data_IF_058728672029
#
_entry.id   IF_058728672029
#
_cell.length_a   1.000
_cell.length_b   1.000
_cell.length_c   1.000
_cell.angle_alpha   90.00
_cell.angle_beta   90.00
_cell.angle_gamma   90.00
#
_symmetry.space_group_name_H-M   'P 1'
#
loop_
_entity.id
_entity.type
_entity.pdbx_description
1 polymer ?
#
# COMPACT_ATOMS: atom_id res chain seq x y z
N UNK A 1 7.79 11.57 10.33
CA UNK A 1 6.27 11.31 9.96
C UNK A 1 6.93 10.73 8.51
N UNK A 2 6.66 9.64 7.64
CA UNK A 2 6.73 8.90 6.38
C UNK A 2 6.15 9.59 6.02
N UNK A 3 6.61 10.49 4.75
CA UNK A 3 5.86 10.98 3.69
C UNK A 3 4.50 10.42 2.76
N UNK A 4 4.69 8.78 2.63
CA UNK A 4 3.75 8.37 2.14
C UNK A 4 3.17 6.71 3.11
N UNK A 5 2.14 7.05 3.48
CA UNK A 5 1.39 5.15 3.47
C UNK A 5 1.15 4.15 2.56
N UNK A 6 1.41 3.09 2.63
CA UNK A 6 1.41 1.95 1.73
C UNK A 6 0.21 0.96 2.34
N UNK A 7 -0.80 0.70 1.62
CA UNK A 7 -1.85 -0.44 1.52
C UNK A 7 -1.88 -1.51 0.80
N UNK A 8 -2.82 -2.70 1.24
CA UNK A 8 -3.05 -3.52 0.15
C UNK A 8 -4.18 -3.00 -0.34
N UNK A 9 -5.28 -3.94 -1.38
CA UNK A 9 -6.40 -3.10 -1.88
C UNK A 9 -7.45 -3.48 -1.04
N UNK A 10 -7.49 -4.55 -0.36
CA UNK A 10 -8.77 -4.60 0.87
C UNK A 10 -8.85 -3.45 1.75
N UNK A 11 -7.72 -2.72 2.23
CA UNK A 11 -7.97 -2.18 2.80
C UNK A 11 -8.29 -0.63 2.48
N UNK A 12 -7.53 -0.34 1.27
CA UNK A 12 -7.98 0.59 0.01
C UNK A 12 -10.05 0.66 -0.16
N UNK A 13 -10.14 -0.29 -0.42
CA UNK A 13 -11.73 -0.50 -0.59
C UNK A 13 -12.56 -0.55 0.45
N UNK A 14 -11.83 -0.86 1.75
CA UNK A 14 -12.56 -0.59 3.26
C UNK A 14 -12.61 1.07 3.41
N UNK A 15 -11.69 2.02 3.41
CA UNK A 15 -11.47 3.05 3.86
C UNK A 15 -11.48 4.42 2.73
N UNK A 16 -10.92 4.03 1.32
CA UNK A 16 -10.89 4.96 0.40
C UNK A 16 -11.55 4.70 -0.99
N UNK A 17 -11.31 3.77 -1.09
CA UNK A 17 -12.24 3.20 -2.55
C UNK A 17 -13.27 2.24 -1.98
N UNK A 18 -14.44 2.10 -3.17
CA UNK A 18 -15.34 1.62 -2.70
C UNK A 18 -15.63 0.24 -3.96
N UNK A 19 -15.72 -1.12 -3.94
CA UNK A 19 -16.26 -1.98 -4.57
C UNK A 19 -15.04 -1.83 -5.59
N UNK A 20 -15.53 -2.23 -6.97
CA UNK A 20 -14.96 -2.18 -8.16
C UNK A 20 -15.22 -1.11 -9.09
N UNK A 21 -14.54 -0.46 -9.87
CA UNK A 21 -15.19 0.46 -10.92
C UNK A 21 -16.07 -0.22 -12.18
N UNK A 22 -17.03 0.93 -12.32
CA UNK A 22 -17.39 0.23 -13.71
C UNK A 22 -17.06 0.82 -14.88
N UNK A 23 -15.81 -0.31 -15.41
CA UNK A 23 -14.98 0.29 -16.91
C UNK A 23 -15.67 -0.08 -18.00
N UNK A 24 -17.24 0.01 -17.98
CA UNK A 24 -17.94 -0.15 -19.53
C UNK A 24 -17.51 1.22 -20.33
N UNK A 25 -17.63 2.22 -19.75
CA UNK A 25 -17.21 3.12 -20.62
C UNK A 25 -15.70 3.82 -20.94
N UNK A 26 -14.73 3.21 -20.70
CA UNK A 26 -13.64 3.60 -20.57
C UNK A 26 -12.74 2.69 -21.42
N UNK A 27 -12.00 3.22 -22.71
CA UNK A 27 -11.58 2.86 -23.70
C UNK A 27 -9.85 2.67 -23.41
N UNK A 28 -9.55 1.19 -23.14
CA UNK A 28 -7.66 1.43 -22.88
C UNK A 28 -7.20 0.84 -23.71
N UNK A 29 -8.02 0.81 -24.61
CA UNK A 29 -7.77 -0.46 -26.16
C UNK A 29 -5.71 -0.05 -26.68
N UNK A 30 -5.94 1.25 -26.58
CA UNK A 30 -4.44 2.21 -27.14
C UNK A 30 -3.52 2.91 -26.05
N UNK A 31 -3.77 1.89 -25.07
CA UNK A 31 -2.93 2.11 -23.78
C UNK A 31 -1.85 0.76 -23.81
N UNK A 32 -0.49 1.09 -23.65
CA UNK A 32 0.53 0.28 -23.38
C UNK A 32 0.35 0.09 -21.64
N UNK A 33 0.85 -1.01 -21.07
CA UNK A 33 1.70 -1.30 -19.83
C UNK A 33 2.46 -0.47 -19.88
N UNK A 34 3.01 0.90 -19.52
CA UNK A 34 3.90 1.55 -18.84
C UNK A 34 3.19 2.55 -17.69
N UNK A 35 4.03 3.05 -16.43
CA UNK A 35 4.21 3.72 -15.69
C UNK A 35 3.31 4.83 -16.30
N UNK A 36 2.63 5.86 -15.76
CA UNK A 36 1.96 7.59 -15.91
C UNK A 36 1.36 7.88 -14.65
N UNK A 37 2.15 9.15 -15.04
CA UNK A 37 2.48 9.98 -13.78
C UNK A 37 1.79 11.54 -14.54
N UNK A 38 0.40 12.03 -14.41
CA UNK A 38 0.22 13.15 -14.40
C UNK A 38 1.37 14.54 -14.92
N UNK A 39 1.05 15.30 -15.53
CA UNK A 39 2.27 16.13 -15.85
C UNK A 39 2.09 17.16 -14.68
N UNK A 40 3.25 17.74 -14.03
CA UNK A 40 3.88 18.27 -13.18
C UNK A 40 2.74 18.20 -11.69
N UNK A 41 2.89 16.51 -11.26
CA UNK A 41 1.79 16.02 -10.61
C UNK A 41 2.84 16.17 -9.17
N UNK A 42 2.48 16.37 -8.10
CA UNK A 42 3.33 16.66 -6.94
C UNK A 42 2.11 16.32 -5.99
N UNK A 43 2.87 16.17 -4.11
CA UNK A 43 1.73 16.13 -3.58
C UNK A 43 2.84 16.30 -2.48
N UNK A 44 2.26 16.58 -0.92
CA UNK A 44 3.10 16.43 0.39
C UNK A 44 3.29 15.39 1.15
N UNK A 45 1.89 14.60 0.85
CA UNK A 45 1.60 13.51 1.54
C UNK A 45 0.80 12.17 -0.20
N UNK A 46 1.60 10.87 0.59
CA UNK A 46 1.22 9.88 -0.77
C UNK A 46 0.05 8.93 -0.05
N UNK A 47 -0.12 8.41 -0.76
CA UNK A 47 -1.29 6.65 -0.38
C UNK A 47 -0.76 5.68 -1.40
N UNK A 48 -0.21 4.39 -1.15
CA UNK A 48 0.20 3.98 -2.15
C UNK A 48 -0.76 2.92 -2.00
N UNK A 49 -1.23 2.35 -2.83
CA UNK A 49 -2.30 1.41 -2.95
C UNK A 49 -1.58 0.14 -4.27
N UNK A 50 -1.50 -0.72 -3.51
CA UNK A 50 -0.78 -2.51 -4.17
C UNK A 50 -1.93 -2.96 -4.57
N UNK A 51 -2.33 -2.78 -5.96
CA UNK A 51 -3.81 -3.20 -6.58
C UNK A 51 -3.24 -4.17 -7.75
N UNK A 52 -2.81 -5.71 -7.60
CA UNK A 52 -2.39 -6.26 -8.60
C UNK A 52 -3.27 -6.77 -10.07
N UNK A 53 -4.50 -6.20 -9.36
CA UNK A 53 -5.22 -6.50 -10.82
C UNK A 53 -6.44 -5.54 -10.95
N UNK A 54 -6.02 -4.12 -10.59
CA UNK A 54 -6.93 -3.11 -10.87
C UNK A 54 -8.68 -3.03 -10.32
N UNK A 55 -8.52 -2.95 -9.41
CA UNK A 55 -9.67 -3.33 -8.39
C UNK A 55 -10.44 -2.39 -7.37
N UNK A 56 -9.23 -1.35 -7.30
CA UNK A 56 -10.04 -0.36 -6.82
C UNK A 56 -11.44 1.06 -6.96
N UNK A 57 -12.23 1.12 -6.70
CA UNK A 57 -13.21 1.60 -6.77
C UNK A 57 -13.19 2.82 -6.63
N UNK A 58 -12.17 3.61 -6.97
CA UNK A 58 -11.80 5.53 -6.87
C UNK A 58 -13.30 5.81 -7.08
N UNK A 59 -13.48 7.03 -6.13
CA UNK A 59 -14.45 8.07 -5.73
C UNK A 59 -13.90 9.61 -5.72
N UNK A 60 -12.55 9.31 -5.78
CA UNK A 60 -11.90 10.28 -5.16
C UNK A 60 -10.46 9.87 -5.83
N UNK A 61 -9.60 11.31 -6.36
CA UNK A 61 -7.61 10.95 -6.51
C UNK A 61 -7.31 11.22 -5.21
N UNK A 62 -7.64 10.80 -4.08
CA UNK A 62 -7.42 11.32 -2.55
C UNK A 62 -7.72 10.21 -1.60
N UNK A 63 -6.76 9.48 -0.28
CA UNK A 63 -7.40 9.29 0.96
C UNK A 63 -7.64 10.59 1.88
N UNK A 64 -8.74 10.55 2.66
CA UNK A 64 -9.11 11.05 3.55
C UNK A 64 -9.04 10.60 4.98
N UNK A 65 -8.02 10.55 5.82
CA UNK A 65 -7.93 10.15 6.82
C UNK A 65 -8.25 11.08 8.48
N UNK A 66 -8.83 11.13 8.58
CA UNK A 66 -8.76 12.67 10.26
C UNK A 66 -8.87 13.49 9.50
N UNK A 67 -9.54 14.17 8.48
CA UNK A 67 -8.93 15.80 7.46
C UNK A 67 -7.84 15.48 6.94
N UNK A 68 -6.88 14.42 7.09
CA UNK A 68 -5.37 15.18 6.23
C UNK A 68 -5.83 14.27 4.53
N UNK A 69 -5.40 14.90 3.44
CA UNK A 69 -5.69 14.54 2.20
C UNK A 69 -4.24 13.80 1.54
N UNK A 70 -4.37 12.32 1.58
CA UNK A 70 -3.36 11.89 0.92
C UNK A 70 -3.03 11.86 -0.63
N UNK A 71 -2.71 12.37 -1.62
CA UNK A 71 -2.78 11.72 -2.99
C UNK A 71 -2.67 10.04 -3.17
N UNK A 72 -3.44 10.06 -3.76
CA UNK A 72 -3.64 8.30 -4.33
C UNK A 72 -2.53 8.01 -5.57
N UNK A 73 -1.79 6.74 -5.36
CA UNK A 73 -0.55 6.44 -6.27
C UNK A 73 -1.24 4.71 -6.53
N UNK A 74 -1.21 4.14 -7.44
CA UNK A 74 -1.65 3.11 -7.96
C UNK A 74 -0.10 2.27 -8.32
N UNK A 75 -0.14 0.90 -7.48
CA UNK A 75 0.96 0.25 -8.29
C UNK A 75 0.09 -1.46 -8.77
N UNK A 76 0.11 -1.68 -9.68
CA UNK A 76 -0.48 -2.40 -10.80
C UNK A 76 0.66 -3.49 -11.29
N UNK A 77 -0.10 -4.83 -11.89
CA UNK A 77 0.56 -5.32 -12.40
C UNK A 77 0.25 -5.67 -14.15
N UNK A 78 0.46 -6.20 -14.87
CA UNK A 78 -0.16 -6.09 -16.68
C UNK A 78 -1.80 -7.53 -16.08
N UNK A 79 -1.99 -7.64 -15.12
CA UNK A 79 -3.12 -8.26 -15.00
C UNK A 79 -3.76 -7.36 -14.68
N UNK A 80 -3.49 -6.05 -14.53
CA UNK A 80 -4.86 -4.86 -14.45
C UNK A 80 -5.64 -4.62 -15.92
N UNK A 81 -6.72 -4.50 -15.85
CA UNK A 81 -7.29 -4.45 -17.40
C UNK A 81 -6.60 -2.94 -17.81
N UNK A 82 -6.78 -2.97 -19.30
CA UNK A 82 -6.02 -1.40 -19.87
C UNK A 82 -7.40 -0.60 -19.57
N UNK A 83 -8.50 -0.64 -19.27
CA UNK A 83 -10.10 0.06 -19.35
C UNK A 83 -9.58 0.70 -17.68
N UNK A 84 -8.91 0.16 -16.85
CA UNK A 84 -8.89 0.33 -15.49
C UNK A 84 -7.53 1.88 -15.48
N UNK A 85 -6.57 1.43 -16.84
CA UNK A 85 -5.75 2.10 -16.42
C UNK A 85 -6.01 3.25 -17.39
N UNK A 86 -7.05 3.60 -17.94
CA UNK A 86 -7.84 4.93 -18.62
C UNK A 86 -8.66 5.33 -17.52
N UNK A 87 -9.41 4.46 -16.68
CA UNK A 87 -10.37 5.38 -15.50
C UNK A 87 -9.06 5.93 -14.82
N UNK A 88 -7.84 5.11 -14.44
CA UNK A 88 -7.09 6.08 -13.42
C UNK A 88 -6.73 7.32 -13.92
N UNK A 89 -6.59 7.14 -15.10
CA UNK A 89 -5.90 8.35 -15.95
C UNK A 89 -7.15 9.75 -15.80
N UNK A 90 -8.33 9.53 -16.05
CA UNK A 90 -9.76 10.06 -15.85
C UNK A 90 -9.68 10.95 -14.65
N UNK A 91 -8.94 10.11 -13.31
CA UNK A 91 -9.08 10.48 -11.88
C UNK A 91 -7.71 11.29 -11.94
N UNK A 92 -7.02 11.09 -12.34
CA UNK A 92 -5.37 12.12 -12.28
C UNK A 92 -5.26 11.57 -11.04
N UNK A 93 -5.11 9.99 -11.19
CA UNK A 93 -4.38 9.00 -10.62
C UNK A 93 -3.35 8.50 -11.29
N UNK A 94 -2.27 8.32 -10.85
CA UNK A 94 -1.11 8.23 -11.28
C UNK A 94 -0.75 6.65 -10.89
N UNK A 95 -0.11 5.82 -11.90
CA UNK A 95 -0.01 4.56 -11.46
C UNK A 95 1.39 3.44 -12.35
N UNK A 96 1.98 2.76 -11.68
CA UNK A 96 3.65 2.17 -11.45
C UNK A 96 2.85 0.60 -12.09
N UNK A 97 3.62 0.18 -13.31
CA UNK A 97 3.01 -1.27 -13.71
C UNK A 97 4.50 -1.75 -13.27
N UNK A 98 4.63 -2.68 -11.87
CA UNK A 98 5.46 -3.03 -11.29
C UNK A 98 5.40 -5.07 -11.37
N UNK A 99 5.57 -5.52 -12.62
CA UNK A 99 5.75 -7.01 -12.43
C UNK A 99 4.31 -7.76 -13.68
N UNK A 100 4.68 -8.99 -13.88
CA UNK A 100 3.74 -9.30 -15.22
C UNK A 100 2.69 -9.44 -14.41
N UNK A 101 2.88 -10.89 -13.39
CA UNK A 101 1.56 -11.30 -13.18
C UNK A 101 1.04 -10.72 -11.59
N UNK A 102 2.74 -11.24 -11.11
CA UNK A 102 3.08 -10.70 -9.35
C UNK A 102 3.26 -9.71 -9.38
N UNK A 103 3.02 -9.11 -8.09
CA UNK A 103 3.86 -7.82 -7.57
C UNK A 103 5.24 -8.00 -7.79
N UNK A 104 6.15 -7.07 -8.20
CA UNK A 104 7.75 -7.49 -7.94
C UNK A 104 7.51 -5.45 -7.28
N UNK A 105 7.39 -5.73 -5.76
CA UNK A 105 7.80 -4.89 -5.15
C UNK A 105 9.05 -4.20 -5.12
N UNK A 106 10.28 -4.63 -5.24
CA UNK A 106 11.60 -4.39 -5.73
C UNK A 106 11.38 -3.15 -6.62
N UNK A 107 10.87 -3.30 -7.82
CA UNK A 107 10.61 -2.70 -9.09
C UNK A 107 9.54 -1.34 -8.18
N UNK A 108 8.68 -1.64 -7.56
CA UNK A 108 7.49 -0.63 -7.01
C UNK A 108 8.54 0.40 -5.79
N UNK A 109 9.51 -0.26 -5.08
CA UNK A 109 10.05 0.66 -4.26
C UNK A 109 11.08 1.77 -5.38
N UNK A 110 11.62 1.24 -5.97
CA UNK A 110 12.61 2.01 -7.12
C UNK A 110 11.54 2.45 -7.95
N UNK A 111 10.72 2.64 -8.21
CA UNK A 111 9.79 3.58 -9.03
C UNK A 111 9.43 4.51 -8.46
N UNK A 112 8.54 4.09 -7.07
CA UNK A 112 8.46 5.20 -6.05
C UNK A 112 9.26 5.96 -5.72
N UNK A 113 10.32 5.77 -5.26
CA UNK A 113 11.38 6.28 -5.17
C UNK A 113 11.87 7.47 -6.59
N UNK A 114 11.71 7.03 -7.40
CA UNK A 114 12.09 7.49 -8.44
C UNK A 114 11.23 8.69 -9.04
N UNK A 115 9.71 8.25 -9.16
CA UNK A 115 8.72 9.22 -9.71
C UNK A 115 8.49 10.26 -8.42
N UNK A 116 8.03 9.82 -7.12
CA UNK A 116 7.72 10.80 -5.84
C UNK A 116 8.91 10.94 -4.74
N UNK A 117 9.51 10.45 -5.10
CA UNK A 117 11.00 11.29 -4.30
C UNK A 117 10.93 10.17 -2.61
N UNK A 118 10.31 9.30 -2.71
CA UNK A 118 9.89 8.78 -1.40
C UNK A 118 11.30 7.70 -0.98
N UNK A 119 11.42 7.79 -0.09
CA UNK A 119 12.23 7.61 0.62
C UNK A 119 12.26 6.42 1.83
N UNK A 120 11.16 6.90 2.35
CA UNK A 120 10.23 5.86 3.35
C UNK A 120 8.62 5.93 3.11
N UNK A 121 8.68 4.71 3.77
CA UNK A 121 6.78 4.07 2.81
C UNK A 121 6.92 3.55 4.55
N UNK A 122 5.46 4.38 5.38
CA UNK A 122 4.65 3.22 6.12
C UNK A 122 3.57 2.43 5.52
N UNK A 123 4.12 1.53 5.64
CA UNK A 123 3.26 0.04 5.19
C UNK A 123 2.99 -0.17 6.38
N UNK A 124 1.02 0.08 5.93
CA UNK A 124 -0.12 0.14 6.98
C UNK A 124 -0.89 -1.01 6.80
N UNK A 125 -0.41 -1.47 5.59
CA UNK A 125 -1.09 -3.36 5.79
C UNK A 125 -2.44 -3.36 5.01
N UNK A 126 -3.11 -4.38 4.58
CA UNK A 126 -3.16 -5.36 5.64
C UNK A 126 -2.51 -6.51 5.70
N UNK A 127 -2.74 -7.50 6.32
CA UNK A 127 -1.75 -8.62 6.78
C UNK A 127 -1.21 -9.22 5.63
N UNK A 128 -1.87 -9.41 4.59
CA UNK A 128 -1.38 -9.85 3.29
C UNK A 128 0.03 -8.83 2.40
N UNK A 129 0.05 -8.04 2.40
CA UNK A 129 0.53 -7.21 1.81
C UNK A 129 2.23 -6.70 2.75
N UNK A 130 1.73 -6.98 4.17
CA UNK A 130 2.60 -6.65 5.05
C UNK A 130 3.73 -8.10 4.86
N UNK A 131 2.77 -8.92 4.51
CA UNK A 131 3.59 -10.54 4.67
C UNK A 131 3.98 -10.69 3.42
N UNK A 132 3.89 -10.39 2.66
CA UNK A 132 4.85 -10.36 1.19
C UNK A 132 5.77 -9.13 0.74
N UNK A 133 6.14 -7.96 1.34
CA UNK A 133 7.32 -7.13 2.05
C UNK A 133 8.21 -8.25 3.25
N UNK A 134 7.26 -8.94 4.26
CA UNK A 134 8.48 -9.74 5.02
C UNK A 134 9.10 -10.33 4.51
N UNK A 135 8.10 -11.38 3.21
CA UNK A 135 8.91 -12.26 2.69
C UNK A 135 9.84 -11.97 1.39
N UNK A 136 9.79 -10.79 1.64
CA UNK A 136 10.97 -9.90 0.40
C UNK A 136 11.86 -9.80 0.93
N UNK A 137 12.18 -9.38 2.25
CA UNK A 137 13.00 -8.69 3.25
C UNK A 137 13.50 -7.42 3.13
N UNK A 138 12.00 -6.40 2.67
CA UNK A 138 11.81 -5.32 2.43
C UNK A 138 11.15 -4.25 3.77
N UNK A 139 11.09 -5.44 5.28
CA UNK A 139 10.94 -4.53 6.14
C UNK A 139 12.24 -4.45 6.60
N UNK A 140 12.14 -3.04 7.04
CA UNK A 140 13.55 -2.36 7.55
C UNK A 140 13.46 -2.36 9.33
N UNK A 141 11.97 -1.52 9.49
CA UNK A 141 11.48 -1.50 10.81
C UNK A 141 10.23 -1.91 11.30
N UNK A 142 9.80 -2.33 11.97
CA UNK A 142 8.57 -3.67 12.45
C UNK A 142 7.67 -2.17 13.49
N UNK A 143 6.57 -1.09 13.46
CA UNK A 143 6.12 -0.60 15.12
C UNK A 143 4.83 -1.18 15.06
N UNK A 144 4.42 -1.44 16.05
CA UNK A 144 3.74 -2.09 16.65
C UNK A 144 2.57 -1.62 18.09
N UNK A 145 1.34 -1.37 17.76
CA UNK A 145 0.81 -1.02 18.49
C UNK A 145 0.03 -2.02 19.41
N UNK A 146 0.04 -2.12 20.59
CA UNK A 146 -1.04 -3.44 21.70
C UNK A 146 -1.60 -2.86 22.09
N UNK A 147 -2.96 -2.46 21.86
CA UNK A 147 -3.83 -2.03 22.77
C UNK A 147 -4.63 -2.76 23.85
N UNK A 148 -4.98 -2.33 24.87
CA UNK A 148 -4.84 -2.90 25.94
C UNK A 148 -6.52 -3.42 26.74
N UNK A 149 -6.75 -4.63 25.51
CA UNK A 149 -8.12 -5.58 25.78
C UNK A 149 -8.13 -6.63 24.38
N UNK A 150 -8.70 -7.71 24.86
CA UNK A 150 -8.86 -8.45 24.19
C UNK A 150 -9.94 -8.87 23.43
N UNK A 151 -9.81 -8.89 22.04
CA UNK A 151 -10.98 -9.10 20.75
C UNK A 151 -11.53 -9.67 21.15
N UNK A 152 -10.89 -11.40 21.24
CA UNK A 152 -11.86 -12.51 21.49
C UNK A 152 -12.47 -12.96 19.72
N UNK A 153 -11.89 -12.53 18.99
CA UNK A 153 -12.60 -12.72 17.65
C UNK A 153 -11.55 -13.87 16.98
N UNK A 154 -11.94 -14.93 16.60
CA UNK A 154 -11.09 -15.42 15.39
C UNK A 154 -10.90 -15.36 14.13
N UNK A 155 -11.36 -14.54 13.88
CA UNK A 155 -11.62 -14.00 12.20
C UNK A 155 -10.30 -12.78 12.08
N UNK A 156 -9.87 -11.76 13.27
CA UNK A 156 -9.27 -10.97 13.13
C UNK A 156 -7.67 -11.92 12.77
N UNK A 157 -7.38 -11.25 11.82
CA UNK A 157 -5.63 -11.77 10.93
C UNK A 157 -4.55 -11.24 11.85
N UNK A 158 -3.32 -11.97 11.93
CA UNK A 158 -2.74 -11.09 12.59
C UNK A 158 -1.82 -10.11 11.45
N UNK A 159 -0.96 -9.36 12.32
CA UNK A 159 -0.30 -8.28 11.70
C UNK A 159 0.43 -8.85 10.41
N UNK A 160 0.97 -9.56 10.19
CA UNK A 160 1.43 -9.89 8.97
C UNK A 160 1.10 -11.44 8.36
N UNK A 161 1.16 -12.00 7.17
CA UNK A 161 -0.02 -13.04 6.81
C UNK A 161 1.20 -13.68 5.48
N UNK A 162 2.22 -14.12 6.18
CA UNK A 162 3.46 -14.85 4.82
C UNK A 162 3.02 -16.08 4.08
N UNK A 163 1.18 -16.02 4.19
CA UNK A 163 0.88 -17.55 3.43
C UNK A 163 1.42 -18.61 3.47
N UNK A 164 2.11 -19.53 4.86
CA UNK A 164 2.31 -19.70 5.58
C UNK A 164 3.67 -20.90 5.56
N UNK A 165 4.70 -19.49 4.91
CA UNK A 165 5.81 -19.41 4.66
C UNK A 165 6.70 -19.02 5.90
N UNK A 166 7.65 -19.43 6.50
CA UNK A 166 8.49 -19.46 7.76
C UNK A 166 9.03 -18.22 6.90
N UNK A 167 9.63 -17.16 7.58
CA UNK A 167 10.96 -16.33 7.21
C UNK A 167 11.66 -16.35 8.32
N UNK A 168 13.38 -16.39 7.60
CA UNK A 168 14.32 -16.05 8.76
C UNK A 168 14.75 -14.78 9.63
N UNK A 169 13.64 -13.52 8.77
CA UNK A 169 13.88 -12.20 9.24
C UNK A 169 14.37 -11.64 10.48
N UNK A 170 14.80 -11.77 10.98
CA UNK A 170 15.36 -11.06 12.53
C UNK A 170 15.19 -9.98 12.81
N UNK A 171 14.83 -9.51 13.63
CA UNK A 171 14.28 -7.56 13.92
C UNK A 171 15.00 -7.94 16.01
N UNK A 172 15.67 -6.82 15.96
CA UNK A 172 15.74 -6.85 17.32
C UNK A 172 15.02 -5.29 18.02
N UNK A 173 14.78 -5.91 19.30
CA UNK A 173 14.27 -4.63 19.86
C UNK A 173 14.83 -3.69 20.06
N UNK A 174 13.90 -2.17 19.88
CA UNK A 174 14.54 -0.95 20.00
C UNK A 174 13.94 -0.01 20.91
N UNK A 175 12.97 -0.11 21.28
CA UNK A 175 11.67 0.88 22.46
C UNK A 175 11.05 0.12 22.52
N UNK A 176 10.31 0.47 23.65
CA UNK A 176 8.73 0.25 24.28
C UNK A 176 8.37 1.38 25.05
N UNK A 177 7.40 2.18 24.14
CA UNK A 177 6.51 3.36 25.17
C UNK A 177 5.47 2.95 25.67
N UNK A 178 4.78 3.05 26.72
CA UNK A 178 3.41 3.52 27.19
C UNK A 178 2.92 4.96 26.62
N UNK A 179 1.43 4.01 25.89
CA UNK A 179 0.67 5.11 25.76
C UNK A 179 -0.65 6.03 26.48
N UNK A 180 -1.01 7.31 26.08
CA UNK A 180 -1.36 7.75 27.12
C UNK A 180 -3.12 6.89 27.39
N UNK A 181 -3.56 5.76 26.54
CA UNK A 181 -4.64 5.19 26.22
C UNK A 181 -4.45 3.43 27.36
N UNK A 182 -3.42 3.42 27.92
CA UNK A 182 -2.64 2.38 28.25
C UNK A 182 -2.18 1.23 27.41
N UNK A 183 -2.12 1.44 25.88
CA UNK A 183 -1.38 0.57 25.05
C UNK A 183 0.08 0.54 25.28
N UNK A 184 0.78 -0.57 24.51
CA UNK A 184 2.06 -0.23 24.82
C UNK A 184 2.53 -0.26 23.00
N UNK A 185 3.67 0.93 22.84
CA UNK A 185 4.11 0.66 21.38
C UNK A 185 5.26 0.07 21.23
N UNK A 186 5.68 -0.69 20.61
CA UNK A 186 6.96 -1.23 20.46
C UNK A 186 7.76 -1.19 18.98
N UNK A 187 8.91 -0.61 19.13
CA UNK A 187 9.62 -0.37 17.70
C UNK A 187 10.77 -1.72 17.91
N UNK A 188 11.05 -2.37 16.47
CA UNK A 188 11.74 -3.26 16.30
C UNK A 188 12.41 -3.08 14.67
N UNK A 189 14.35 -3.07 15.08
CA UNK A 189 14.49 -2.96 13.50
C UNK A 189 14.78 -4.17 13.36
N UNK A 190 15.53 -4.10 11.73
CA UNK A 190 15.92 -5.19 10.73
C UNK A 190 17.63 -5.33 11.53
N UNK A 191 17.65 -6.24 11.67
CA UNK A 191 19.14 -6.43 12.11
C UNK A 191 19.92 -6.43 10.81
N UNK A 192 21.47 -5.50 11.35
CA UNK A 192 21.99 -5.60 9.95
C UNK A 192 23.01 -6.72 9.68
#
# INVERSE_FOLDING_TARGET
>A
MSPANANGITTVNTYAAKGHPDLSQFDGSKLEYKDWVPKDFHAETYDVSFDRYGRAGWERNYFDYGGKKSRAVEVLTKQAPKAYLAFLRSMEIPYLICGERDLDLNEALLKLKQYFDLDTIALCGGATINGAFLRAGLVDEISLVIAPFVSGDNAIQSSFNTLGNFTNEQFVFKSATKLADGGVHLIFTKNA
#
